data_IF_449812603887
#
_entry.id   IF_449812603887
#
_cell.length_a   1.000
_cell.length_b   1.000
_cell.length_c   1.000
_cell.angle_alpha   90.00
_cell.angle_beta   90.00
_cell.angle_gamma   90.00
#
_symmetry.space_group_name_H-M   'P 1'
#
loop_
_entity.id
_entity.type
_entity.pdbx_description
1 polymer ?
#
# COMPACT_ATOMS: atom_id res chain seq x y z
N UNK A 1 5.58 4.06 29.95
CA UNK A 1 5.16 4.55 29.39
C UNK A 1 5.71 4.64 28.00
N UNK A 2 4.81 4.20 27.54
CA UNK A 2 5.12 3.93 25.53
C UNK A 2 5.21 5.01 25.01
N UNK A 3 6.33 5.43 24.30
CA UNK A 3 6.49 6.56 23.45
C UNK A 3 5.67 6.17 22.25
N UNK A 4 5.14 7.37 21.50
CA UNK A 4 3.85 7.68 20.29
C UNK A 4 4.95 6.64 19.34
N UNK A 5 5.10 5.50 18.83
CA UNK A 5 5.12 5.16 17.49
C UNK A 5 4.92 6.64 16.85
N UNK A 6 6.34 6.96 16.12
CA UNK A 6 6.20 7.92 14.92
C UNK A 6 6.20 7.11 13.79
N UNK A 7 5.15 6.71 13.08
CA UNK A 7 4.70 6.19 11.79
C UNK A 7 5.37 7.22 10.66
N UNK A 8 5.89 6.64 9.70
CA UNK A 8 6.02 7.57 8.30
C UNK A 8 5.08 6.78 7.48
N UNK A 9 4.01 8.27 7.27
CA UNK A 9 2.82 7.79 5.71
C UNK A 9 3.24 8.37 4.61
N UNK A 10 3.79 6.78 3.83
CA UNK A 10 4.12 7.02 2.06
C UNK A 10 2.79 7.21 1.42
N UNK A 11 1.98 8.41 0.72
CA UNK A 11 1.33 8.53 -0.24
C UNK A 11 0.94 8.24 -1.25
N UNK A 12 0.83 7.77 -2.11
CA UNK A 12 0.94 7.48 -3.25
C UNK A 12 -0.58 7.46 -4.18
N UNK A 13 -0.56 8.68 -4.81
CA UNK A 13 -1.77 8.92 -5.55
C UNK A 13 -1.69 8.83 -7.21
N UNK A 14 -2.85 8.11 -7.61
CA UNK A 14 -3.58 8.00 -8.95
C UNK A 14 -4.62 8.55 -9.36
N UNK A 15 -4.57 9.13 -10.66
CA UNK A 15 -5.59 9.56 -11.30
C UNK A 15 -6.48 8.21 -11.53
N UNK A 16 -7.77 8.07 -11.60
CA UNK A 16 -8.24 6.93 -11.73
C UNK A 16 -9.88 6.83 -11.23
N UNK A 17 -10.41 6.60 -12.32
CA UNK A 17 -12.39 6.39 -12.37
C UNK A 17 -12.36 5.07 -10.90
N UNK A 18 -13.16 5.46 -10.03
CA UNK A 18 -13.90 4.42 -9.08
C UNK A 18 -13.04 3.11 -8.73
N UNK A 19 -13.11 2.04 -7.92
CA UNK A 19 -12.83 0.30 -7.94
C UNK A 19 -13.10 0.11 -8.89
N UNK A 20 -12.31 0.52 -10.11
CA UNK A 20 -12.51 -0.32 -11.08
C UNK A 20 -10.95 -1.55 -11.42
N UNK A 21 -10.96 -2.16 -12.38
CA UNK A 21 -9.70 -2.32 -13.42
C UNK A 21 -8.86 -1.65 -13.20
N UNK A 22 -8.61 -1.12 -13.80
CA UNK A 22 -7.73 -0.14 -13.90
C UNK A 22 -7.15 0.80 -12.87
N UNK A 23 -8.14 1.26 -11.85
CA UNK A 23 -7.63 2.00 -11.21
C UNK A 23 -6.70 1.28 -9.94
N UNK A 24 -7.51 -0.93 -9.88
CA UNK A 24 -6.49 -1.49 -9.37
C UNK A 24 -4.91 -1.87 -9.55
N UNK A 25 -5.29 -2.00 -11.16
CA UNK A 25 -3.85 -2.31 -11.90
C UNK A 25 -2.69 -1.16 -11.79
N UNK A 26 -3.15 0.62 -11.58
CA UNK A 26 -2.34 1.79 -11.51
C UNK A 26 -1.89 1.46 -10.26
N UNK A 27 -2.68 1.29 -8.72
CA UNK A 27 -2.27 1.13 -7.82
C UNK A 27 -1.31 -0.12 -7.39
N UNK A 28 -1.32 -1.38 -8.14
CA UNK A 28 -0.72 -2.00 -8.02
C UNK A 28 1.15 -1.82 -8.62
N UNK A 29 0.94 -0.53 -9.79
CA UNK A 29 2.01 0.00 -10.61
C UNK A 29 2.83 0.92 -10.22
N UNK A 30 2.73 1.28 -9.39
CA UNK A 30 3.16 2.76 -8.43
C UNK A 30 4.91 2.25 -7.84
N UNK A 31 5.56 3.26 -7.98
CA UNK A 31 7.06 3.62 -8.32
C UNK A 31 6.69 3.27 -6.25
N UNK A 32 6.13 3.66 -5.37
CA UNK A 32 5.78 3.90 -3.75
C UNK A 32 5.74 2.52 -3.63
N UNK A 33 5.35 1.58 -4.56
CA UNK A 33 5.55 0.22 -4.17
C UNK A 33 6.26 -0.57 -4.10
N UNK A 34 7.23 0.06 -5.19
CA UNK A 34 8.58 -0.92 -5.00
C UNK A 34 9.59 -0.35 -4.13
N UNK A 35 9.32 1.10 -3.76
CA UNK A 35 9.91 1.45 -2.92
C UNK A 35 9.98 1.09 -1.38
N UNK A 36 8.97 0.80 -0.88
CA UNK A 36 7.99 0.21 0.11
C UNK A 36 8.50 -1.26 0.27
N UNK A 37 8.40 -1.84 -0.65
CA UNK A 37 9.22 -3.37 -1.01
C UNK A 37 10.65 -3.20 -0.57
N UNK A 38 11.40 -2.17 -1.39
CA UNK A 38 12.40 -2.25 -0.69
C UNK A 38 13.28 -1.97 0.41
N UNK A 39 12.28 -0.86 1.09
CA UNK A 39 12.66 -0.39 2.60
C UNK A 39 12.17 -1.76 3.76
N UNK A 40 11.20 -3.15 3.19
CA UNK A 40 10.60 -4.26 3.90
C UNK A 40 11.88 -5.13 3.62
N UNK A 41 12.69 -5.37 2.26
CA UNK A 41 13.87 -6.13 2.14
C UNK A 41 14.76 -5.25 3.00
N UNK A 42 14.80 -4.00 3.46
CA UNK A 42 15.81 -3.71 4.28
C UNK A 42 15.42 -3.38 5.81
N UNK A 43 14.76 -4.23 6.26
CA UNK A 43 14.61 -4.28 7.57
C UNK A 43 13.15 -3.19 7.83
N UNK A 44 13.06 -2.64 7.15
CA UNK A 44 11.66 -1.64 8.09
C UNK A 44 10.17 -2.64 8.21
N UNK A 45 9.75 -2.44 9.57
CA UNK A 45 8.57 -2.95 9.32
C UNK A 45 7.45 -2.32 9.04
N UNK A 46 6.69 -2.40 8.03
CA UNK A 46 5.49 -2.26 7.41
C UNK A 46 4.06 -3.25 8.68
N UNK A 47 3.42 -2.03 9.09
CA UNK A 47 2.66 -2.31 10.10
C UNK A 47 0.88 -2.67 9.22
N UNK A 48 0.50 -1.35 8.15
CA UNK A 48 -0.30 -1.96 7.51
C UNK A 48 -0.60 -0.71 6.07
N UNK A 49 -1.26 -0.94 5.45
CA UNK A 49 -1.54 0.01 4.36
C UNK A 49 -3.04 0.32 4.22
N UNK A 50 -3.66 1.22 3.58
CA UNK A 50 -4.83 2.01 3.52
C UNK A 50 -4.77 1.96 1.92
N UNK A 51 -6.26 1.47 0.94
CA UNK A 51 -6.21 1.67 -0.40
C UNK A 51 -7.83 2.85 0.08
N UNK A 52 -7.24 3.98 -0.36
CA UNK A 52 -8.44 5.28 -0.60
C UNK A 52 -8.83 5.97 -1.96
N UNK A 53 -9.84 5.96 -1.64
CA UNK A 53 -10.61 6.89 -3.10
C UNK A 53 -11.29 8.33 -2.33
N UNK A 54 -9.96 9.15 -2.97
CA UNK A 54 -10.51 10.52 -2.44
C UNK A 54 -11.71 11.10 -3.33
N UNK A 55 -12.85 11.05 -3.02
CA UNK A 55 -13.87 11.62 -4.35
C UNK A 55 -13.68 13.25 -4.29
N UNK A 56 -13.16 13.70 -3.45
CA UNK A 56 -13.37 15.50 -3.25
C UNK A 56 -13.28 16.43 -4.77
N UNK A 57 -12.73 15.86 -5.60
CA UNK A 57 -12.30 15.97 -7.09
C UNK A 57 -13.02 15.44 -8.27
N UNK A 58 -13.10 16.64 -9.14
CA UNK A 58 -13.98 16.20 -10.27
C UNK A 58 -13.64 14.44 -11.04
N UNK A 59 -12.30 14.40 -10.99
CA UNK A 59 -12.24 12.69 -11.09
C UNK A 59 -11.59 12.00 -9.75
N UNK A 60 -12.27 11.00 -9.11
CA UNK A 60 -11.52 10.12 -8.30
C UNK A 60 -10.08 9.72 -7.95
N UNK A 61 -9.95 10.36 -6.92
CA UNK A 61 -8.14 9.31 -6.89
C UNK A 61 -8.15 8.43 -6.12
N UNK A 62 -7.27 7.64 -6.44
CA UNK A 62 -7.11 6.30 -5.61
C UNK A 62 -5.52 6.70 -4.69
N UNK A 63 -5.83 6.43 -3.35
CA UNK A 63 -4.34 6.69 -2.95
C UNK A 63 -3.91 5.18 -1.97
N UNK A 64 -2.63 5.34 -2.30
CA UNK A 64 -2.01 4.16 -1.03
C UNK A 64 -1.24 4.41 -0.40
N UNK A 65 -2.02 5.01 0.89
CA UNK A 65 -1.26 5.21 2.42
C UNK A 65 -0.60 3.68 3.25
N UNK A 66 0.67 3.58 3.41
CA UNK A 66 1.46 3.17 4.26
C UNK A 66 1.86 3.39 5.59
N UNK A 67 1.21 2.71 6.28
CA UNK A 67 2.37 2.90 7.58
C UNK A 67 3.56 2.30 7.58
N UNK A 68 4.46 3.04 7.98
CA UNK A 68 5.79 2.33 8.29
C UNK A 68 6.43 2.74 9.20
N UNK A 69 7.20 1.77 10.14
CA UNK A 69 8.08 2.17 11.17
C UNK A 69 9.03 3.01 10.74
N UNK A 70 9.53 4.42 11.64
CA UNK A 70 10.29 4.98 11.18
C UNK A 70 11.44 4.13 12.43
N UNK A 71 12.67 4.19 11.04
CA UNK A 71 13.77 3.51 12.38
C UNK A 71 15.18 3.66 11.30
N UNK A 72 16.01 3.66 11.78
CA UNK A 72 17.31 3.95 11.19
C UNK A 72 17.75 2.41 10.57
N UNK A 73 18.10 2.46 9.08
CA UNK A 73 18.70 1.23 8.55
C UNK A 73 20.24 1.47 8.40
N UNK A 74 21.17 0.22 8.34
CA UNK A 74 22.36 0.28 8.39
C UNK A 74 22.97 -0.73 7.30
N UNK A 75 23.52 -0.27 6.10
CA UNK A 75 24.01 -1.28 5.41
C UNK A 75 25.73 -1.11 4.97
N UNK A 76 25.77 -2.23 5.48
CA UNK A 76 28.02 -2.86 5.46
C UNK A 76 27.88 -4.03 4.26
N UNK A 77 27.63 -3.70 2.96
CA UNK A 77 27.93 -4.87 1.95
C UNK A 77 29.71 -4.74 2.19
N UNK A 78 29.70 -6.29 2.54
CA UNK A 78 31.24 -6.86 1.96
C UNK A 78 30.69 -7.88 1.05
N UNK A 79 30.96 -7.58 -0.13
CA UNK A 79 30.49 -8.71 -1.29
C UNK A 79 31.63 -8.76 -2.08
N UNK A 80 32.73 -10.01 -2.18
CA UNK A 80 33.98 -10.21 -2.76
C UNK A 80 33.31 -10.10 -4.64
N UNK A 81 34.31 -9.34 -4.97
CA UNK A 81 34.36 -9.51 -6.31
C UNK A 81 34.03 -10.80 -7.20
N UNK A 82 33.58 -11.00 -8.01
CA UNK A 82 32.70 -11.66 -8.93
C UNK A 82 32.22 -11.71 -10.35
N UNK A 83 32.87 -12.22 -11.03
CA UNK A 83 32.54 -12.00 -12.77
C UNK A 83 31.28 -13.86 -12.88
N UNK A 84 30.31 -13.00 -13.79
CA UNK A 84 28.83 -14.18 -13.86
C UNK A 84 28.78 -13.67 -15.10
N UNK A 85 28.18 -14.46 -15.89
CA UNK A 85 27.89 -14.91 -17.30
C UNK A 85 26.09 -14.58 -16.36
N UNK A 86 25.51 -13.60 -18.06
CA UNK A 86 23.89 -13.48 -17.92
C UNK A 86 23.23 -14.80 -17.57
N UNK A 87 23.64 -16.07 -18.21
CA UNK A 87 23.24 -17.14 -17.70
C UNK A 87 22.88 -17.39 -16.31
N UNK A 88 23.79 -17.55 -15.34
CA UNK A 88 24.57 -17.78 -14.21
C UNK A 88 23.69 -16.86 -13.38
N UNK A 89 23.50 -15.41 -13.40
CA UNK A 89 22.55 -14.16 -12.99
C UNK A 89 20.93 -14.70 -12.60
N UNK A 90 20.79 -15.30 -14.14
CA UNK A 90 19.01 -15.39 -14.17
C UNK A 90 18.33 -16.65 -13.16
N UNK A 91 19.64 -17.84 -13.37
CA UNK A 91 19.72 -19.01 -12.54
C UNK A 91 19.62 -18.77 -11.18
N UNK A 92 20.48 -17.66 -10.76
CA UNK A 92 20.24 -17.62 -9.22
C UNK A 92 19.39 -16.89 -8.76
N UNK A 93 19.16 -15.65 -9.80
CA UNK A 93 17.56 -14.96 -9.32
C UNK A 93 16.48 -16.11 -9.37
N UNK A 94 16.43 -17.05 -9.67
CA UNK A 94 15.39 -18.41 -9.44
C UNK A 94 15.62 -19.27 -8.11
N UNK A 95 16.92 -19.20 -7.89
CA UNK A 95 16.77 -20.64 -7.01
C UNK A 95 16.82 -20.20 -5.72
N UNK A 96 16.04 -20.16 -5.23
CA UNK A 96 15.26 -20.17 -3.65
C UNK A 96 16.06 -20.83 -3.26
N UNK A 97 16.97 -22.00 -3.08
CA UNK A 97 17.79 -22.86 -1.96
C UNK A 97 19.53 -22.04 -2.20
N UNK A 98 19.47 -21.62 -3.81
CA UNK A 98 20.96 -20.32 -3.07
C UNK A 98 20.66 -19.43 -3.00
N UNK A 99 19.83 -18.57 -2.71
CA UNK A 99 19.03 -16.94 -2.17
C UNK A 99 19.31 -17.25 -0.67
N UNK A 100 19.55 -18.49 0.32
CA UNK A 100 18.49 -18.72 1.14
C UNK A 100 20.14 -19.26 1.69
N UNK A 101 21.26 -19.28 1.02
CA UNK A 101 22.43 -19.99 1.29
C UNK A 101 23.31 -19.01 1.18
N UNK A 102 23.21 -17.46 0.06
CA UNK A 102 23.80 -16.50 -0.08
C UNK A 102 23.09 -15.41 0.50
N UNK A 103 22.96 -14.78 1.42
CA UNK A 103 21.44 -14.04 2.21
C UNK A 103 21.96 -12.75 1.35
N UNK A 104 23.74 -12.44 1.60
CA UNK A 104 24.26 -10.85 1.80
C UNK A 104 24.93 -10.74 -0.19
N UNK A 105 24.71 -11.73 -0.84
CA UNK A 105 24.68 -11.58 -2.37
C UNK A 105 23.75 -10.94 -2.71
N UNK A 106 24.33 -9.47 -4.08
CA UNK A 106 23.41 -8.56 -4.31
C UNK A 106 22.23 -9.31 -5.14
N UNK A 107 22.51 -10.53 -5.59
CA UNK A 107 21.41 -11.30 -6.21
C UNK A 107 20.50 -11.66 -5.30
N UNK A 108 20.64 -12.17 -4.08
CA UNK A 108 20.04 -12.45 -3.25
C UNK A 108 18.69 -11.49 -3.08
N UNK A 109 19.66 -10.40 -2.60
CA UNK A 109 18.43 -9.16 -2.35
C UNK A 109 17.64 -8.52 -3.22
N UNK A 110 18.45 -8.14 -4.47
CA UNK A 110 16.90 -8.18 -5.46
C UNK A 110 16.11 -9.13 -5.85
N UNK A 111 16.12 -10.64 -5.66
CA UNK A 111 15.42 -11.48 -5.60
C UNK A 111 14.45 -11.05 -4.51
N UNK A 112 14.94 -11.18 -3.16
CA UNK A 112 13.59 -10.70 -2.15
C UNK A 112 13.45 -9.90 -2.41
N UNK A 113 13.30 -8.55 -3.23
CA UNK A 113 12.60 -6.97 -3.22
C UNK A 113 11.63 -7.90 -4.45
N UNK A 114 12.01 -7.97 -5.38
CA UNK A 114 11.05 -8.52 -6.38
C UNK A 114 9.84 -9.14 -5.83
N UNK A 115 10.30 -10.04 -5.19
CA UNK A 115 9.31 -11.00 -4.61
C UNK A 115 8.20 -10.61 -3.46
N UNK A 116 8.90 -9.33 -2.44
CA UNK A 116 8.40 -8.44 -1.43
C UNK A 116 7.40 -7.34 -2.59
N UNK A 117 7.86 -7.06 -3.24
CA UNK A 117 6.93 -6.28 -4.49
C UNK A 117 5.24 -6.84 -4.90
N UNK A 118 6.07 -8.18 -5.38
CA UNK A 118 4.89 -9.42 -5.75
C UNK A 118 3.89 -9.43 -4.66
N UNK A 119 4.11 -9.44 -3.80
CA UNK A 119 3.45 -9.75 -2.52
C UNK A 119 2.43 -8.48 -2.03
N UNK A 120 3.46 -7.65 -2.24
CA UNK A 120 2.71 -6.34 -1.43
C UNK A 120 1.46 -6.06 -2.58
N UNK A 121 2.09 -6.11 -4.05
CA UNK A 121 0.73 -5.61 -5.14
C UNK A 121 -0.26 -6.54 -4.93
N UNK A 122 -0.06 -8.10 -4.31
CA UNK A 122 -1.35 -8.79 -4.51
C UNK A 122 -2.40 -8.23 -2.90
N UNK A 123 -1.46 -7.79 -1.88
CA UNK A 123 -2.39 -7.36 -1.31
C UNK A 123 -2.78 -6.19 -1.62
N UNK A 124 -2.32 -5.24 -2.00
CA UNK A 124 -2.97 -3.69 -2.32
C UNK A 124 -4.32 -4.27 -3.22
N UNK A 125 -4.12 -5.38 -4.12
CA UNK A 125 -5.12 -5.58 -5.00
C UNK A 125 -6.46 -6.48 -4.49
N UNK A 126 -6.04 -6.88 -3.10
CA UNK A 126 -7.11 -7.67 -2.39
C UNK A 126 -7.68 -6.90 -0.92
N UNK A 127 -7.02 -5.66 -1.01
CA UNK A 127 -7.21 -4.97 0.16
C UNK A 127 -8.98 -4.12 -0.61
N UNK A 128 -9.86 -4.25 0.04
CA UNK A 128 -11.15 -3.20 0.01
C UNK A 128 -10.90 -1.77 0.21
N UNK A 129 -10.96 -0.94 -0.42
CA UNK A 129 -10.81 0.39 -0.42
C UNK A 129 -11.56 0.84 0.38
N UNK A 130 -10.87 2.05 1.02
CA UNK A 130 -12.14 3.30 2.16
C UNK A 130 -12.00 4.41 0.64
N UNK A 131 -13.71 4.45 1.13
CA UNK A 131 -14.13 5.86 0.79
C UNK A 131 -13.89 7.17 1.68
N UNK A 132 -13.05 7.95 1.22
CA UNK A 132 -13.02 9.24 1.75
C UNK A 132 -13.89 10.77 1.38
N UNK A 133 -14.92 10.98 2.60
CA UNK A 133 -15.49 11.97 2.42
C UNK A 133 -15.28 13.10 3.17
N UNK A 134 -15.37 14.09 2.81
CA UNK A 134 -14.97 15.34 3.76
C UNK A 134 -16.05 16.50 3.73
N UNK A 135 -16.21 16.93 4.48
CA UNK A 135 -17.25 17.97 5.21
C UNK A 135 -15.85 19.36 6.42
N UNK A 136 -15.75 20.02 5.50
CA UNK A 136 -14.75 20.74 5.67
C UNK A 136 -13.76 20.79 7.14
N UNK A 137 -13.42 20.79 7.84
CA UNK A 137 -12.12 20.17 8.15
C UNK A 137 -12.14 18.72 9.09
N UNK A 138 -13.54 17.87 8.77
CA UNK A 138 -13.90 16.24 9.13
C UNK A 138 -13.48 15.14 7.69
N UNK A 139 -13.22 14.03 7.92
CA UNK A 139 -13.47 13.14 6.78
C UNK A 139 -13.70 12.18 7.54
N UNK A 140 -14.78 11.51 6.91
CA UNK A 140 -15.21 10.10 6.79
C UNK A 140 -14.93 9.37 6.25
N UNK A 141 -14.28 7.80 6.58
CA UNK A 141 -13.84 6.84 5.62
C UNK A 141 -14.61 5.59 5.67
N UNK A 142 -15.15 5.27 4.65
CA UNK A 142 -15.77 4.38 4.38
C UNK A 142 -15.30 3.00 3.87
N UNK A 143 -15.57 2.02 4.51
CA UNK A 143 -15.26 0.44 3.71
C UNK A 143 -16.77 0.25 2.69
N UNK A 144 -16.09 -0.10 1.55
CA UNK A 144 -16.99 -0.52 0.32
C UNK A 144 -17.10 -1.85 0.38
N UNK A 145 -18.92 -1.79 0.45
CA UNK A 145 -19.30 -3.42 0.82
C UNK A 145 -19.21 -3.97 2.14
N UNK A 146 -18.75 -2.99 3.38
CA UNK A 146 -18.94 -3.04 4.98
C UNK A 146 -20.00 -2.92 5.45
N UNK A 147 -20.49 -2.38 6.83
CA UNK A 147 -21.70 -2.14 7.63
C UNK A 147 -22.01 -0.99 7.70
N UNK A 148 -23.29 -0.88 6.65
CA UNK A 148 -23.77 0.39 6.26
C UNK A 148 -24.21 1.14 7.78
N UNK A 149 -24.30 0.43 8.64
CA UNK A 149 -24.76 0.90 10.18
C UNK A 149 -23.53 1.50 10.81
N UNK A 150 -22.17 0.99 10.62
CA UNK A 150 -21.35 1.81 10.85
C UNK A 150 -20.99 2.89 9.93
N UNK A 151 -20.89 2.98 8.72
CA UNK A 151 -20.96 3.89 7.93
C UNK A 151 -21.55 4.82 8.03
N UNK A 152 -22.93 5.05 8.48
CA UNK A 152 -23.79 6.23 9.11
C UNK A 152 -23.16 6.90 10.23
N UNK A 153 -23.21 6.01 11.27
CA UNK A 153 -21.97 7.12 12.68
C UNK A 153 -21.34 7.14 12.01
N UNK A 154 -20.19 7.04 11.03
CA UNK A 154 -18.81 7.76 10.96
C UNK A 154 -19.20 9.10 10.42
N UNK A 155 -20.12 8.92 9.44
CA UNK A 155 -20.97 10.09 7.98
C UNK A 155 -21.45 11.41 9.64
N UNK A 156 -21.91 10.54 10.79
CA UNK A 156 -22.63 11.59 11.49
C UNK A 156 -22.06 12.04 12.35
N UNK A 157 -20.56 11.83 12.77
CA UNK A 157 -19.71 12.10 13.44
C UNK A 157 -18.83 13.46 12.67
N UNK A 158 -19.23 12.84 11.19
CA UNK A 158 -18.66 14.00 10.60
C UNK A 158 -19.05 15.20 10.44
N UNK A 159 -20.56 15.12 10.84
CA UNK A 159 -21.39 16.24 10.57
C UNK A 159 -22.09 16.69 9.04
N UNK A 160 -22.54 15.23 8.40
CA UNK A 160 -23.23 14.85 7.30
C UNK A 160 -24.65 15.02 7.68
N UNK A 161 -25.94 15.44 6.71
CA UNK A 161 -27.08 16.08 6.99
C UNK A 161 -27.55 14.32 6.72
N UNK A 162 -28.98 14.64 7.08
CA UNK A 162 -29.28 12.28 6.89
C UNK A 162 -30.21 12.56 5.69
N UNK A 163 -29.59 13.08 4.58
CA UNK A 163 -30.30 13.19 3.11
C UNK A 163 -29.37 12.95 2.33
N UNK A 164 -27.77 13.64 2.61
CA UNK A 164 -26.02 13.38 2.75
C UNK A 164 -25.67 12.06 2.96
N UNK A 165 -26.27 11.76 4.09
CA UNK A 165 -26.08 10.54 4.64
C UNK A 165 -26.51 8.87 4.07
N UNK A 166 -28.07 9.45 3.55
CA UNK A 166 -28.19 8.51 2.63
C UNK A 166 -28.01 8.10 1.21
N UNK A 167 -27.46 9.44 0.18
CA UNK A 167 -26.88 9.42 -0.90
C UNK A 167 -25.97 8.61 -1.07
N UNK A 168 -24.54 9.10 -0.16
CA UNK A 168 -23.40 8.63 -0.07
C UNK A 168 -23.73 7.22 0.65
N UNK A 169 -24.69 6.14 1.40
CA UNK A 169 -24.58 5.16 2.15
C UNK A 169 -25.18 4.39 0.72
N UNK A 170 -26.10 4.40 -0.54
CA UNK A 170 -26.51 3.96 -1.52
C UNK A 170 -25.29 3.99 -2.70
N UNK A 171 -24.39 5.44 -2.87
CA UNK A 171 -23.67 5.07 -3.58
C UNK A 171 -22.29 4.33 -2.71
N UNK A 172 -22.32 3.83 -1.87
CA UNK A 172 -21.07 3.00 -1.45
C UNK A 172 -21.36 1.28 -0.70
N UNK A 173 -22.66 1.14 -0.61
CA UNK A 173 -23.04 -0.11 -0.03
C UNK A 173 -23.80 -0.57 -0.92
N UNK A 174 -24.50 0.11 -1.98
CA UNK A 174 -25.26 -0.57 -3.26
C UNK A 174 -26.89 -1.20 -3.10
N UNK A 175 -27.59 0.49 -2.34
CA UNK A 175 -29.01 0.31 -2.91
C UNK A 175 -29.46 0.67 -4.07
#
# INVERSE_FOLDING_TARGET
MTQPSIYHIVKDTIAGTNDDAASRRAAVASADTAAVAGAAVAGVAIYDFNRIIETEEATPKTVTAWNLEETTVEFRPDFPPESLTTGQVIRRMKDSAWQRANPDHPIAYMAQALEAYRRLVRSIRDKRPLVAFRRGRSTAYLVMGGDENKGRRLLQKANFGPEEIEAICTEVYGH
#
